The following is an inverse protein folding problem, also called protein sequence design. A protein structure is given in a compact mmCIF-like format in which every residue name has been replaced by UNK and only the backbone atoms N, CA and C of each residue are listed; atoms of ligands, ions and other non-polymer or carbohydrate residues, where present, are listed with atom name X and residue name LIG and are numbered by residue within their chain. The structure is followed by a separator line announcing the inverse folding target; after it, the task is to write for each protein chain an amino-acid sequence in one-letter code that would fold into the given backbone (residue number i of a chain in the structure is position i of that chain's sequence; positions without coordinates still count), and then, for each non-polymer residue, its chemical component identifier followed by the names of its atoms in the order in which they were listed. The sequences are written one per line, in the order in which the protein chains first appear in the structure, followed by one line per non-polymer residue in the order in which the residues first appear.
data_IF_083179520827
#
_entry.id   IF_083179520827
#
_cell.length_a   1.000
_cell.length_b   1.000
_cell.length_c   1.000
_cell.angle_alpha   90.00
_cell.angle_beta   90.00
_cell.angle_gamma   90.00
#
_symmetry.space_group_name_H-M   'P 1'
#
loop_
_entity.id
_entity.type
_entity.pdbx_description
1 polymer ?
#
# COMPACT_ATOMS: atom_id res chain seq x y z
N UNK A 1 4.00 2.22 3.37
CA UNK A 1 3.69 3.52 3.07
C UNK A 1 2.45 3.72 3.05
N UNK A 2 1.71 4.36 3.60
CA UNK A 2 -0.29 5.28 2.75
C UNK A 2 -0.16 6.14 3.14
N UNK A 3 0.00 6.79 1.86
CA UNK A 3 -0.16 8.69 1.71
C UNK A 3 -0.74 8.84 0.73
N UNK A 4 -2.02 8.23 0.14
CA UNK A 4 -2.79 9.04 -1.05
C UNK A 4 -4.48 8.37 -0.65
N UNK A 5 -4.25 9.36 0.78
CA UNK A 5 -6.10 9.26 1.38
C UNK A 5 -6.19 8.02 2.07
N UNK A 6 -7.35 8.49 2.74
CA UNK A 6 -8.05 7.32 3.73
C UNK A 6 -9.24 6.87 2.74
N UNK A 7 -9.04 6.42 1.44
CA UNK A 7 -10.29 5.60 1.11
C UNK A 7 -9.83 4.39 0.80
N UNK A 8 -10.95 3.51 0.32
CA UNK A 8 -10.86 2.08 0.44
C UNK A 8 -9.81 1.53 -0.48
N UNK A 9 -8.59 0.73 0.20
CA UNK A 9 -8.12 -0.20 -0.40
C UNK A 9 -8.68 -0.72 -1.67
N UNK A 10 -7.34 -0.76 -2.82
CA UNK A 10 -7.46 -1.57 -3.74
C UNK A 10 -6.51 -2.10 -4.00
N UNK A 11 -5.22 -2.20 -3.92
CA UNK A 11 -4.07 -2.83 -3.57
C UNK A 11 -2.91 -2.15 -3.52
N UNK A 12 -1.29 -2.73 -3.88
CA UNK A 12 -0.10 -2.45 -3.58
C UNK A 12 0.08 -1.85 -4.22
N UNK A 13 1.40 -1.09 -4.49
CA UNK A 13 2.26 -0.36 -4.95
C UNK A 13 4.32 -0.93 -4.56
N UNK A 14 4.78 -2.01 -5.64
CA UNK A 14 6.04 -2.37 -4.55
C UNK A 14 7.33 -2.22 -5.57
N UNK A 15 7.96 -1.42 -4.88
CA UNK A 15 9.39 -0.79 -4.96
C UNK A 15 10.69 -1.63 -4.75
N UNK A 16 10.92 -2.90 -5.24
CA UNK A 16 11.94 -4.05 -4.83
C UNK A 16 12.48 -4.67 -6.32
N UNK A 17 13.12 -5.65 -6.06
CA UNK A 17 13.66 -6.32 -6.58
C UNK A 17 12.52 -7.05 -7.13
N UNK A 18 12.43 -8.07 -8.23
CA UNK A 18 11.70 -8.58 -9.39
C UNK A 18 11.18 -9.95 -8.22
N UNK A 19 12.19 -10.75 -7.53
CA UNK A 19 11.83 -11.64 -6.98
C UNK A 19 11.16 -11.31 -5.97
N UNK A 20 11.49 -10.31 -5.14
CA UNK A 20 10.15 -9.38 -3.88
C UNK A 20 8.91 -9.49 -4.66
N UNK A 21 8.86 -9.08 -5.90
CA UNK A 21 7.62 -8.78 -5.71
C UNK A 21 6.84 -9.62 -6.49
N UNK A 22 7.36 -10.58 -7.37
CA UNK A 22 6.65 -11.84 -7.34
C UNK A 22 5.77 -12.53 -6.29
N UNK A 23 6.92 -12.86 -4.88
CA UNK A 23 6.65 -13.21 -4.07
C UNK A 23 5.27 -12.51 -3.69
N UNK A 24 5.01 -11.16 -3.43
CA UNK A 24 3.91 -10.44 -3.00
C UNK A 24 2.76 -10.48 -3.80
N UNK A 25 3.15 -10.62 -5.26
CA UNK A 25 2.07 -10.31 -6.28
C UNK A 25 1.61 -12.47 -5.70
N UNK A 26 1.98 -13.22 -5.70
CA UNK A 26 1.74 -14.66 -5.16
C UNK A 26 0.62 -14.64 -3.96
N UNK A 27 0.27 -13.57 -3.32
CA UNK A 27 -0.62 -13.21 -2.28
C UNK A 27 -1.78 -12.81 -2.95
N UNK A 28 -1.97 -12.11 -3.87
CA UNK A 28 -3.09 -11.38 -4.53
C UNK A 28 -4.47 -11.96 -4.18
N UNK A 29 -4.52 -13.28 -4.58
CA UNK A 29 -5.73 -14.16 -4.20
C UNK A 29 -6.71 -14.41 -3.12
N UNK A 30 -5.49 -13.92 -1.41
CA UNK A 30 -5.92 -13.76 -0.40
C UNK A 30 -6.66 -12.31 -0.22
N UNK A 31 -6.38 -11.21 -1.05
CA UNK A 31 -7.23 -10.36 -0.52
C UNK A 31 -8.10 -10.01 -1.74
N UNK A 32 -8.23 -10.83 -2.64
CA UNK A 32 -9.38 -10.19 -3.91
C UNK A 32 -10.67 -10.28 -3.46
N UNK A 33 -11.23 -11.22 -2.72
CA UNK A 33 -12.67 -11.07 -2.12
C UNK A 33 -12.76 -10.04 -1.23
N UNK A 34 -11.96 -8.94 -0.93
CA UNK A 34 -12.03 -7.33 -0.44
C UNK A 34 -12.02 -6.53 -1.26
N UNK A 35 -11.97 -6.44 -3.04
CA UNK A 35 -11.59 -6.06 -3.74
C UNK A 35 -10.22 -5.05 -4.10
N UNK A 36 -9.38 -5.98 -3.26
CA UNK A 36 -7.75 -5.48 -3.10
C UNK A 36 -7.15 -6.08 -4.65
N UNK A 37 -7.05 -5.85 -5.92
CA UNK A 37 -6.96 -6.44 -6.77
C UNK A 37 -5.32 -5.95 -7.45
N UNK A 38 -4.63 -4.66 -7.05
CA UNK A 38 -4.13 -3.59 -7.67
C UNK A 38 -2.57 -4.13 -7.58
N UNK A 39 -2.01 -5.78 -7.74
CA UNK A 39 -0.05 -5.39 -7.72
C UNK A 39 1.09 -5.34 -8.51
N UNK A 40 0.99 -3.67 -8.45
CA UNK A 40 2.22 -3.59 -8.70
C UNK A 40 3.54 -3.27 -8.72
N UNK A 41 4.54 -3.85 -9.62
CA UNK A 41 5.80 -3.17 -9.39
C UNK A 41 6.09 -1.51 -9.85
N UNK A 42 6.29 -0.73 -8.86
CA UNK A 42 6.19 0.88 -9.33
C UNK A 42 6.58 1.38 -7.84
N UNK A 43 6.17 2.85 -7.83
CA UNK A 43 6.47 3.73 -6.99
C UNK A 43 6.13 3.50 -5.18
N UNK A 44 6.89 3.27 -4.17
CA UNK A 44 5.90 3.36 -3.21
C UNK A 44 5.37 4.08 -2.06
N UNK A 45 6.20 5.61 -2.20
CA UNK A 45 6.23 7.03 -1.66
C UNK A 45 6.89 7.65 -1.34
N UNK A 46 7.10 8.79 -1.17
CA UNK A 46 8.10 9.87 -0.74
C UNK A 46 8.85 9.68 0.43
N UNK A 47 8.27 9.12 1.37
CA UNK A 47 8.88 9.51 2.60
C UNK A 47 9.79 8.02 2.65
N UNK A 48 9.32 7.07 2.43
CA UNK A 48 10.17 5.27 2.44
C UNK A 48 10.77 5.15 1.25
N UNK A 49 10.47 6.36 -0.32
CA UNK A 49 11.40 6.53 -0.82
C UNK A 49 13.27 6.33 -0.93
N UNK A 50 13.91 7.07 -0.01
CA UNK A 50 15.02 6.98 0.50
C UNK A 50 16.09 6.12 0.71
N UNK A 51 14.84 4.84 1.32
CA UNK A 51 15.66 3.47 1.58
C UNK A 51 16.44 2.69 1.01
N UNK A 52 15.74 2.88 -0.27
CA UNK A 52 16.19 2.19 -1.56
C UNK A 52 17.49 2.21 -2.30
N UNK A 53 18.39 3.37 -1.31
CA UNK A 53 19.55 3.79 -1.32
C UNK A 53 20.87 2.52 0.11
N UNK A 54 19.54 2.14 0.53
CA UNK A 54 20.53 1.20 1.55
C UNK A 54 20.72 -0.03 0.63
N UNK A 55 21.99 -0.85 1.35
CA UNK A 55 22.73 -1.51 0.58
C UNK A 55 21.94 -2.87 0.62
N UNK A 56 21.13 -3.24 1.17
CA UNK A 56 19.73 -4.15 1.80
C UNK A 56 18.79 -4.22 1.00
N UNK A 57 18.70 -3.85 -0.06
CA UNK A 57 17.57 -3.99 -1.12
C UNK A 57 16.20 -4.22 -0.86
N UNK A 58 15.53 -2.87 0.21
CA UNK A 58 14.96 -3.09 1.06
C UNK A 58 13.16 -3.08 -0.10
N UNK A 59 12.21 -4.06 0.70
CA UNK A 59 11.11 -4.20 0.10
C UNK A 59 9.98 -2.92 0.31
N UNK A 60 10.01 -2.28 -0.27
CA UNK A 60 9.45 -0.75 -0.41
C UNK A 60 7.52 -0.86 -0.90
N UNK A 61 6.74 -0.95 0.15
CA UNK A 61 5.55 -1.13 -0.72
C UNK A 61 4.26 0.26 -0.23
N UNK A 62 3.93 0.89 -1.16
CA UNK A 62 2.58 1.52 -1.29
C UNK A 62 1.73 1.30 -0.75
N UNK A 63 0.22 1.51 0.18
CA UNK A 63 -1.29 0.92 -0.60
C UNK A 63 -1.35 2.04 -1.10
N UNK A 64 -1.63 1.40 -2.02
CA UNK A 64 -3.25 2.02 -3.42
C UNK A 64 -4.36 1.83 -2.83
N UNK A 65 -5.04 2.96 -2.60
CA UNK A 65 -6.47 3.42 -2.35
C UNK A 65 -7.35 3.41 -3.93
N UNK A 66 -8.80 3.13 -3.50
CA UNK A 66 -9.42 3.98 -4.46
C UNK A 66 -9.06 5.58 -5.35
N UNK A 67 -8.85 5.70 -6.37
CA UNK A 67 -7.88 7.08 -6.29
C UNK A 67 -9.41 8.04 -7.10
N UNK A 68 -10.09 7.63 -7.14
CA UNK A 68 -11.32 8.56 -7.82
C UNK A 68 -12.04 9.52 -7.05
N UNK A 69 -11.70 9.33 -5.84
CA UNK A 69 -12.05 11.06 -5.12
C UNK A 69 -10.55 11.89 -4.30
N UNK A 70 -9.39 11.48 -5.07
CA UNK A 70 -8.40 11.80 -4.34
C UNK A 70 -8.32 13.13 -4.47
N UNK A 71 -8.74 14.20 -5.72
CA UNK A 71 -7.93 15.01 -6.10
C UNK A 71 -9.18 16.26 -5.40
N UNK A 72 -10.40 15.11 -4.98
CA UNK A 72 -11.60 16.22 -4.66
C UNK A 72 -10.76 16.50 -3.07
N UNK A 73 -10.08 16.19 -2.51
CA UNK A 73 -9.77 16.73 -1.77
C UNK A 73 -8.00 17.15 -1.31
N UNK A 74 -7.23 16.62 -1.63
CA UNK A 74 -6.15 16.71 -1.92
C UNK A 74 -5.61 18.32 -2.08
N UNK A 75 -4.50 18.36 -0.98
CA UNK A 75 -4.62 20.18 -1.27
C UNK A 75 -5.56 21.44 -1.27
N UNK A 76 -6.74 20.62 -0.73
CA UNK A 76 -8.38 21.78 -0.72
C UNK A 76 -8.62 21.90 0.81
N UNK A 77 -9.22 22.95 0.66
CA UNK A 77 -10.07 23.43 1.66
C UNK A 77 -11.25 22.08 2.51
N UNK A 78 -11.46 21.31 1.32
CA UNK A 78 -12.14 19.77 1.68
C UNK A 78 -11.44 18.78 2.79
N UNK A 79 -10.41 18.70 2.52
CA UNK A 79 -9.12 18.23 3.12
C UNK A 79 -8.72 18.02 4.50
N UNK A 80 -10.03 17.52 5.41
CA UNK A 80 -10.34 18.05 6.82
C UNK A 80 -10.55 16.43 7.27
N UNK A 81 -10.81 16.31 8.23
CA UNK A 81 -10.88 15.05 9.45
C UNK A 81 -12.27 14.24 8.98
N UNK A 82 -13.13 15.39 8.70
CA UNK A 82 -14.30 15.27 8.74
C UNK A 82 -14.96 14.62 7.52
N UNK A 83 -14.17 14.73 6.31
CA UNK A 83 -14.32 13.76 4.93
C UNK A 83 -13.66 12.62 4.84
N UNK A 84 -12.97 11.92 5.88
CA UNK A 84 -12.43 10.76 6.32
C UNK A 84 -13.66 10.24 6.53
N UNK A 85 -13.85 9.31 5.83
CA UNK A 85 -14.88 7.66 6.07
C UNK A 85 -14.10 6.47 7.07
N UNK A 86 -14.57 6.62 8.04
CA UNK A 86 -14.44 5.89 9.11
C UNK A 86 -13.95 4.05 8.47
N UNK A 87 -14.69 3.83 8.18
CA UNK A 87 -14.80 2.20 7.64
C UNK A 87 -13.29 2.25 6.42
N UNK A 88 -13.85 3.29 6.10
CA UNK A 88 -12.65 2.91 4.34
C UNK A 88 -10.97 3.38 5.17
N UNK A 89 -11.04 3.73 6.10
CA UNK A 89 -9.65 3.93 6.93
C UNK A 89 -9.51 2.90 7.62
N UNK A 90 -10.30 2.14 8.21
CA UNK A 90 -10.06 0.77 8.87
C UNK A 90 -9.62 0.03 8.22
N UNK A 91 -10.60 -0.56 6.96
CA UNK A 91 -9.93 -1.24 5.89
C UNK A 91 -8.64 -0.84 5.46
N UNK A 92 -8.09 -0.03 5.15
CA UNK A 92 -6.70 0.41 4.88
C UNK A 92 -5.66 -0.19 5.70
N UNK A 93 -5.98 -0.06 7.43
CA UNK A 93 -5.00 -0.43 8.50
C UNK A 93 -5.09 -1.84 8.06
N UNK A 94 -6.31 -2.36 8.45
CA UNK A 94 -6.26 -3.83 8.25
C UNK A 94 -5.97 -4.54 6.95
N UNK A 95 -5.50 -4.07 6.00
CA UNK A 95 -4.80 -4.25 4.56
C UNK A 95 -3.36 -3.86 4.60
N UNK A 96 -3.04 -3.03 5.39
CA UNK A 96 -1.53 -3.30 5.65
C UNK A 96 -0.96 -3.91 6.99
N UNK A 97 -2.18 -4.09 8.03
CA UNK A 97 -1.57 -4.98 8.78
C UNK A 97 -1.62 -6.66 8.48
N UNK A 98 -2.40 -6.81 7.38
CA UNK A 98 -2.49 -8.10 6.79
C UNK A 98 -1.17 -8.57 6.04
N UNK A 99 -0.73 -7.34 5.32
CA UNK A 99 0.38 -7.40 4.25
C UNK A 99 1.79 -7.68 5.13
N UNK A 100 2.00 -6.53 6.05
CA UNK A 100 2.88 -6.47 7.63
C UNK A 100 2.68 -8.44 8.14
N UNK A 101 2.01 -8.82 8.35
CA UNK A 101 1.76 -10.28 8.55
C UNK A 101 2.36 -11.14 7.31
N UNK A 102 2.52 -10.94 6.09
CA UNK A 102 2.53 -11.69 5.28
C UNK A 102 3.70 -11.78 4.96
N UNK A 103 4.37 -10.56 4.64
CA UNK A 103 6.04 -10.38 5.05
C UNK A 103 7.21 -11.03 6.26
N UNK A 104 6.24 -10.73 7.26
CA UNK A 104 6.84 -11.68 8.58
C UNK A 104 6.79 -12.86 8.81
N UNK A 105 5.92 -13.01 7.75
CA UNK A 105 6.07 -14.83 8.07
C UNK A 105 6.22 -15.38 6.50
N UNK A 106 7.02 -14.90 5.15
CA UNK A 106 7.09 -15.61 4.46
C UNK A 106 8.12 -14.77 3.66
N UNK A 107 8.95 -13.94 3.94
CA UNK A 107 9.89 -13.15 3.51
C UNK A 107 11.10 -13.08 5.09
N UNK A 108 12.33 -13.94 4.67
CA UNK A 108 13.22 -14.01 5.58
C UNK A 108 13.64 -12.35 5.96
N UNK A 109 14.41 -12.45 6.62
CA UNK A 109 15.32 -10.89 7.52
C UNK A 109 16.64 -11.05 6.43
N UNK A 110 16.53 -9.31 5.76
CA UNK A 110 17.95 -9.76 5.45
C UNK A 110 19.09 -10.08 5.84
#
# INVERSE_FOLDING_TARGET
ESDAGGFSPRGFSMDATDTLVDIVKSWKPLFEQYNIHRFKKGWSGVDIGPLKQLDRRPLLIGLVPDGQRYFDFYHSTSDVFENVHKRELELGAATMASMIMLIDKYIPAP
#
